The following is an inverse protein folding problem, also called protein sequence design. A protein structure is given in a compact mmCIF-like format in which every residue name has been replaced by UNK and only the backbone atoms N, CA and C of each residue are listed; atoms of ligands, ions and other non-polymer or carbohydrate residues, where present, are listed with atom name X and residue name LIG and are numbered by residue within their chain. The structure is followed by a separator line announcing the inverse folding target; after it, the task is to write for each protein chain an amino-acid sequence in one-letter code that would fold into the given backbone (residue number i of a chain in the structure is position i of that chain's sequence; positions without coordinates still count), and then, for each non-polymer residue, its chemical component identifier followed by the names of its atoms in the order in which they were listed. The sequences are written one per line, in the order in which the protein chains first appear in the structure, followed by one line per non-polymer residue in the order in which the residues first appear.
data_IF_654583556396
#
_entry.id   IF_654583556396
#
_cell.length_a   1.000
_cell.length_b   1.000
_cell.length_c   1.000
_cell.angle_alpha   90.00
_cell.angle_beta   90.00
_cell.angle_gamma   90.00
#
_symmetry.space_group_name_H-M   'P 1'
#
loop_
_entity.id
_entity.type
_entity.pdbx_description
1 polymer ?
#
# COMPACT_ATOMS: atom_id res chain seq x y z
N UNK A 1 2.41 10.22 -27.23
CA UNK A 1 2.93 8.81 -26.57
C UNK A 1 2.59 9.14 -25.19
N UNK A 2 1.81 7.97 -24.46
CA UNK A 2 1.51 7.69 -23.42
C UNK A 2 2.66 7.23 -22.46
N UNK A 3 2.81 8.25 -21.57
CA UNK A 3 3.29 7.93 -20.71
C UNK A 3 3.15 7.33 -19.15
N UNK A 4 3.10 5.70 -19.52
CA UNK A 4 2.59 4.85 -18.65
C UNK A 4 3.74 4.85 -16.91
N UNK A 5 3.53 6.21 -16.47
CA UNK A 5 3.98 6.08 -14.97
C UNK A 5 3.01 5.10 -13.92
N UNK A 6 3.55 4.22 -13.10
CA UNK A 6 2.49 3.59 -11.99
C UNK A 6 3.89 4.21 -10.94
N UNK A 7 2.82 4.54 -10.05
CA UNK A 7 2.89 5.18 -9.13
C UNK A 7 2.29 4.62 -7.91
N UNK A 8 3.43 3.96 -6.70
CA UNK A 8 3.47 3.52 -5.18
C UNK A 8 3.45 4.77 -4.33
N UNK A 9 3.10 4.44 -3.67
CA UNK A 9 3.21 5.49 -1.79
C UNK A 9 4.32 4.81 -0.50
N UNK A 10 4.96 5.74 0.21
CA UNK A 10 5.32 4.83 1.42
C UNK A 10 4.40 5.54 2.54
N UNK A 11 3.95 4.80 3.39
CA UNK A 11 3.10 4.52 4.52
C UNK A 11 4.39 4.89 5.60
N UNK A 12 3.75 5.53 6.03
CA UNK A 12 4.65 6.30 7.65
C UNK A 12 4.25 6.21 8.85
N UNK A 13 3.16 6.12 9.22
CA UNK A 13 1.82 6.08 10.28
C UNK A 13 3.17 5.62 11.45
N UNK A 14 3.45 4.31 11.06
CA UNK A 14 4.60 3.45 12.35
C UNK A 14 5.12 4.38 12.93
N UNK A 15 5.98 5.20 11.95
CA UNK A 15 7.48 6.08 12.34
C UNK A 15 6.63 7.60 13.10
N UNK A 16 5.54 8.06 12.56
CA UNK A 16 4.86 9.25 12.99
C UNK A 16 4.21 9.16 14.45
N UNK A 17 3.52 8.09 14.61
CA UNK A 17 3.50 7.30 15.60
C UNK A 17 4.46 7.46 16.89
N UNK A 18 5.68 6.90 16.66
CA UNK A 18 6.83 7.17 17.35
C UNK A 18 7.59 8.37 18.07
N UNK A 19 7.44 8.94 16.62
CA UNK A 19 8.04 10.60 16.64
C UNK A 19 6.94 11.54 18.02
N UNK A 20 5.67 11.08 17.66
CA UNK A 20 4.32 11.34 18.89
C UNK A 20 4.69 10.97 20.72
N UNK A 21 5.35 9.80 20.56
CA UNK A 21 5.70 8.99 22.04
C UNK A 21 4.22 7.95 21.86
N UNK A 22 3.72 7.70 20.81
CA UNK A 22 3.04 6.64 20.60
C UNK A 22 3.14 5.31 19.82
N UNK A 23 3.47 4.40 20.85
CA UNK A 23 4.14 3.07 20.88
C UNK A 23 3.34 1.67 20.50
N UNK A 24 2.09 1.90 20.76
CA UNK A 24 1.16 1.01 20.62
C UNK A 24 -0.07 1.69 20.14
N UNK A 25 -0.92 0.35 18.99
CA UNK A 25 -2.04 0.87 18.19
C UNK A 25 -3.28 1.22 19.47
N UNK A 26 -3.24 0.85 20.41
CA UNK A 26 -4.38 0.81 21.74
C UNK A 26 -4.34 2.65 21.79
N UNK A 27 -3.20 3.25 21.73
CA UNK A 27 -3.06 4.48 22.48
C UNK A 27 -3.99 5.51 21.38
N UNK A 28 -3.59 4.76 20.07
CA UNK A 28 -4.27 5.54 18.80
C UNK A 28 -5.45 5.56 18.74
N UNK A 29 -6.19 4.72 19.10
CA UNK A 29 -7.78 4.71 19.07
C UNK A 29 -8.54 5.58 20.02
N UNK A 30 -8.48 5.98 21.17
CA UNK A 30 -9.06 7.09 21.89
C UNK A 30 -8.92 8.46 21.29
N UNK A 31 -7.66 8.27 20.56
CA UNK A 31 -7.54 9.89 19.99
C UNK A 31 -7.98 9.94 18.68
N UNK A 32 -8.28 8.75 17.72
CA UNK A 32 -9.17 8.80 16.64
C UNK A 32 -10.69 9.14 17.33
N UNK A 33 -11.24 8.34 18.29
CA UNK A 33 -12.12 8.31 19.05
C UNK A 33 -12.96 9.57 19.24
N UNK A 34 -12.31 10.87 19.52
CA UNK A 34 -11.85 12.30 19.79
C UNK A 34 -12.08 13.22 18.53
N UNK A 35 -12.06 12.87 17.56
CA UNK A 35 -12.21 13.68 16.55
C UNK A 35 -13.73 12.63 15.42
N UNK A 36 -14.28 11.87 16.49
CA UNK A 36 -15.22 10.92 15.87
C UNK A 36 -15.03 10.10 14.78
N UNK A 37 -13.89 9.59 14.92
CA UNK A 37 -13.28 8.43 14.10
C UNK A 37 -13.86 7.12 14.94
N UNK A 38 -14.83 6.65 14.45
CA UNK A 38 -14.97 4.88 15.86
C UNK A 38 -14.45 3.75 14.11
N UNK A 39 -13.32 3.88 14.73
CA UNK A 39 -12.25 2.48 14.25
C UNK A 39 -12.65 1.47 15.05
N UNK A 40 -12.55 -0.31 14.60
CA UNK A 40 -11.92 -1.24 15.48
C UNK A 40 -10.62 -1.33 15.69
N UNK A 41 -10.38 -2.24 16.52
CA UNK A 41 -9.21 -2.75 16.79
C UNK A 41 -8.57 -3.37 15.68
N UNK A 42 -9.03 -4.19 14.71
CA UNK A 42 -8.38 -4.82 13.93
C UNK A 42 -7.91 -3.56 12.68
N UNK A 43 -9.15 -2.63 12.19
CA UNK A 43 -8.89 -1.59 11.62
C UNK A 43 -7.49 -0.59 11.74
N UNK A 44 -7.74 -0.26 13.31
CA UNK A 44 -6.16 0.12 13.58
C UNK A 44 -5.32 -0.42 13.17
N UNK A 45 -4.95 -1.53 13.69
CA UNK A 45 -3.50 -2.42 13.64
C UNK A 45 -3.20 -2.51 12.19
N UNK A 46 -4.32 -2.79 11.19
CA UNK A 46 -3.85 -2.39 9.68
C UNK A 46 -3.58 -1.76 9.27
N UNK A 47 -4.10 -0.74 9.77
CA UNK A 47 -3.48 1.22 9.42
C UNK A 47 -2.06 1.48 9.75
N UNK A 48 -1.78 0.77 10.71
CA UNK A 48 -0.22 0.64 11.13
C UNK A 48 0.36 -0.07 10.86
N UNK A 49 0.20 -1.44 10.91
CA UNK A 49 1.30 -2.10 10.48
C UNK A 49 1.44 -2.37 9.03
N UNK A 50 0.66 -2.10 7.94
CA UNK A 50 0.61 -2.09 6.93
C UNK A 50 0.35 -1.65 6.15
N UNK A 51 0.39 -1.03 4.37
CA UNK A 51 -0.26 -0.29 3.83
C UNK A 51 -1.60 -0.19 3.37
N UNK A 52 -2.23 0.88 3.67
CA UNK A 52 -3.94 0.64 3.56
C UNK A 52 -4.23 0.75 2.32
N UNK A 53 -4.76 -0.02 1.64
CA UNK A 53 -5.37 0.43 -0.03
C UNK A 53 -6.23 1.45 -0.20
N UNK A 54 -7.02 1.54 1.17
CA UNK A 54 -8.58 2.46 1.25
C UNK A 54 -8.25 3.45 2.46
N UNK A 55 -7.96 4.48 2.45
CA UNK A 55 -8.60 5.20 4.14
C UNK A 55 -9.32 6.06 3.70
N UNK A 56 -10.35 6.07 4.61
CA UNK A 56 -11.24 7.09 4.30
C UNK A 56 -10.37 8.95 5.01
N UNK A 57 -10.70 9.92 4.09
CA UNK A 57 -10.02 10.69 3.77
C UNK A 57 -9.88 12.01 5.28
N UNK A 58 -11.81 11.74 6.00
CA UNK A 58 -11.63 12.08 7.44
C UNK A 58 -10.89 11.15 8.28
N UNK A 59 -10.32 10.10 8.31
CA UNK A 59 -9.64 9.45 9.10
C UNK A 59 -7.78 9.72 8.84
N UNK A 60 -7.59 10.03 7.50
CA UNK A 60 -6.40 10.33 7.20
C UNK A 60 -6.13 12.08 7.60
N UNK A 61 -7.26 12.98 7.49
CA UNK A 61 -7.09 14.05 8.21
C UNK A 61 -6.91 13.99 9.86
N UNK A 62 -7.67 13.12 10.36
CA UNK A 62 -7.78 12.94 11.87
C UNK A 62 -6.47 12.54 12.10
N UNK A 63 -5.81 11.27 11.70
CA UNK A 63 -4.65 11.57 12.09
C UNK A 63 -2.93 12.44 11.65
N UNK A 64 -3.47 13.52 10.67
CA UNK A 64 -2.51 14.44 10.68
C UNK A 64 -2.61 15.38 11.77
N UNK A 65 -3.34 15.58 12.32
CA UNK A 65 -4.62 16.68 13.30
C UNK A 65 -3.58 15.44 14.91
N UNK A 66 -3.97 14.25 15.28
CA UNK A 66 -3.38 13.64 15.79
C UNK A 66 -1.46 13.62 15.93
N UNK A 67 -1.26 13.63 14.85
CA UNK A 67 0.10 13.47 15.20
C UNK A 67 1.36 14.70 14.42
N UNK A 68 0.07 16.07 14.63
CA UNK A 68 1.01 17.66 14.36
C UNK A 68 1.53 17.47 12.92
N UNK A 69 1.17 16.68 11.84
CA UNK A 69 1.75 16.62 10.69
C UNK A 69 1.46 16.44 9.44
N UNK A 70 2.30 16.65 8.69
CA UNK A 70 1.37 17.48 6.96
C UNK A 70 1.16 15.87 6.45
N UNK A 71 0.05 15.80 5.29
CA UNK A 71 -0.34 14.51 4.41
C UNK A 71 0.85 13.64 3.88
N UNK A 72 1.87 14.75 3.64
CA UNK A 72 3.39 14.21 2.73
C UNK A 72 4.19 13.34 4.03
N UNK A 73 3.94 13.44 5.33
CA UNK A 73 4.45 12.99 6.24
C UNK A 73 4.02 11.59 6.63
N UNK A 74 2.95 11.65 6.12
CA UNK A 74 2.14 10.02 6.72
C UNK A 74 1.98 9.28 4.83
N UNK A 75 1.88 9.66 4.07
CA UNK A 75 1.97 9.81 2.17
C UNK A 75 2.78 9.98 1.69
N UNK A 76 3.68 9.09 1.24
CA UNK A 76 4.58 9.91 0.59
C UNK A 76 4.62 9.15 -0.87
N UNK A 77 4.18 9.92 -2.02
CA UNK A 77 3.93 9.11 -2.81
C UNK A 77 5.38 8.83 -3.97
N UNK A 78 5.50 7.91 -4.84
CA UNK A 78 7.12 7.64 -5.31
C UNK A 78 6.73 6.84 -7.02
N UNK A 79 7.40 7.08 -7.97
CA UNK A 79 7.17 6.59 -9.08
C UNK A 79 7.91 5.14 -9.14
N UNK A 80 7.05 3.92 -9.42
CA UNK A 80 7.65 2.80 -9.50
C UNK A 80 8.08 2.59 -10.71
N UNK A 81 7.65 2.89 -11.82
CA UNK A 81 8.36 2.72 -13.13
C UNK A 81 7.58 4.10 -14.04
N UNK A 82 8.63 4.54 -14.71
CA UNK A 82 8.90 5.32 -16.23
C UNK A 82 8.98 3.80 -17.21
N UNK A 83 8.30 3.71 -17.71
CA UNK A 83 8.36 3.23 -18.98
C UNK A 83 9.04 4.51 -20.38
N UNK A 84 10.76 4.31 -20.28
CA UNK A 84 11.18 4.68 -20.93
C UNK A 84 10.27 4.66 -22.38
N UNK A 85 10.16 5.38 -23.35
CA UNK A 85 9.67 5.08 -24.60
C UNK A 85 11.22 5.12 -25.37
N UNK A 86 11.21 3.88 -25.45
CA UNK A 86 12.75 3.41 -26.31
C UNK A 86 12.66 3.73 -27.15
N UNK A 87 12.92 4.78 -27.71
CA UNK A 87 13.06 5.32 -29.20
C UNK A 87 14.22 4.84 -29.77
N UNK A 88 15.02 4.21 -29.15
CA UNK A 88 16.28 3.36 -30.17
C UNK A 88 16.10 1.89 -29.04
N UNK A 89 15.49 0.92 -29.79
CA UNK A 89 15.61 -0.15 -29.78
C UNK A 89 16.25 -0.75 -31.01
N UNK A 90 17.86 -1.44 -30.89
CA UNK A 90 18.25 -1.94 -32.18
C UNK A 90 17.61 -3.52 -33.08
N UNK A 91 17.58 -3.05 -33.96
CA UNK A 91 16.10 -4.40 -34.53
C UNK A 91 16.97 -5.47 -34.81
N UNK A 92 17.73 -5.89 -34.56
CA UNK A 92 18.71 -7.24 -34.28
C UNK A 92 18.74 -8.04 -33.20
N UNK A 93 18.15 -8.74 -32.95
CA UNK A 93 18.70 -10.10 -31.71
C UNK A 93 19.34 -10.79 -31.68
N UNK A 94 20.52 -10.40 -32.75
CA UNK A 94 21.94 -11.08 -32.99
C UNK A 94 23.13 -10.39 -31.88
N UNK A 95 22.60 -9.24 -31.54
CA UNK A 95 23.88 -8.54 -30.68
C UNK A 95 23.65 -8.79 -29.42
N UNK A 96 22.86 -9.29 -28.57
CA UNK A 96 22.69 -9.76 -27.25
C UNK A 96 23.02 -11.01 -27.54
N UNK A 97 24.66 -11.36 -26.71
CA UNK A 97 25.43 -12.18 -26.43
C UNK A 97 24.73 -13.05 -25.42
N UNK A 98 23.41 -13.23 -25.15
CA UNK A 98 22.51 -13.91 -24.02
C UNK A 98 22.87 -15.62 -23.71
N UNK A 99 23.37 -15.90 -23.23
CA UNK A 99 23.59 -17.18 -23.06
C UNK A 99 22.59 -17.70 -22.14
N UNK A 100 21.65 -18.75 -22.97
CA UNK A 100 20.74 -18.99 -22.07
C UNK A 100 20.62 -19.46 -20.45
N UNK A 101 19.58 -19.25 -20.18
CA UNK A 101 18.79 -19.39 -18.47
C UNK A 101 17.37 -19.47 -19.08
N UNK A 102 17.06 -20.53 -18.94
CA UNK A 102 15.07 -20.57 -18.95
C UNK A 102 14.78 -20.59 -17.38
N UNK A 103 14.41 -19.55 -16.85
CA UNK A 103 13.85 -19.04 -15.65
C UNK A 103 12.03 -19.83 -15.88
N UNK A 104 11.61 -21.04 -15.75
CA UNK A 104 10.31 -21.51 -15.82
C UNK A 104 9.77 -21.07 -14.14
N UNK A 105 8.52 -20.16 -14.34
CA UNK A 105 8.05 -19.71 -13.22
C UNK A 105 6.80 -20.44 -13.26
N UNK A 106 6.66 -21.65 -12.15
CA UNK A 106 5.26 -21.97 -11.99
C UNK A 106 4.26 -20.91 -11.18
N UNK A 107 3.03 -21.19 -12.47
CA UNK A 107 1.83 -20.17 -12.20
C UNK A 107 0.84 -20.73 -10.76
N UNK A 108 1.05 -19.85 -10.07
CA UNK A 108 0.18 -20.54 -9.05
C UNK A 108 -1.46 -20.27 -9.10
N UNK A 109 -2.46 -21.15 -9.01
CA UNK A 109 -3.53 -21.09 -9.38
C UNK A 109 -4.24 -21.10 -7.78
N UNK A 110 -4.83 -20.00 -7.64
CA UNK A 110 -5.84 -19.50 -6.13
C UNK A 110 -7.12 -20.07 -6.51
N UNK A 111 -7.46 -21.25 -5.89
CA UNK A 111 -8.69 -22.13 -5.75
C UNK A 111 -9.64 -21.07 -4.84
N UNK A 112 -10.85 -20.48 -5.35
CA UNK A 112 -11.51 -19.46 -4.30
C UNK A 112 -12.95 -20.77 -3.91
N UNK A 113 -12.93 -20.97 -2.65
CA UNK A 113 -13.62 -22.08 -1.86
C UNK A 113 -14.94 -20.92 -1.34
N UNK A 114 -15.93 -21.27 -2.47
CA UNK A 114 -16.95 -20.65 -2.38
C UNK A 114 -18.13 -21.25 -0.84
N UNK A 115 -18.43 -21.30 -0.08
CA UNK A 115 -18.68 -22.05 0.87
C UNK A 115 -20.22 -21.10 1.38
N UNK A 116 -21.56 -21.34 0.67
CA UNK A 116 -22.20 -21.50 0.91
C UNK A 116 -23.25 -22.38 0.69
N UNK A 117 -23.51 -23.21 1.98
CA UNK A 117 -24.89 -23.99 2.07
C UNK A 117 -25.95 -23.48 3.05
N UNK A 118 -26.87 -22.58 2.60
CA UNK A 118 -27.78 -22.71 3.53
C UNK A 118 -28.70 -24.15 4.12
N UNK A 119 -28.88 -23.89 4.77
CA UNK A 119 -30.26 -24.44 5.99
C UNK A 119 -31.22 -25.52 5.14
N UNK A 120 -31.76 -26.20 5.24
CA UNK A 120 -33.12 -26.80 4.91
C UNK A 120 -33.30 -28.02 6.13
N UNK A 121 -34.79 -27.56 6.60
CA UNK A 121 -35.64 -28.60 7.32
C UNK A 121 -35.19 -28.56 8.66
#
# INVERSE_FOLDING_TARGET
MSEQRRIGYHWNLRQRMADHNLWKTTELIPLLKSRGINLSNAQVHRLVTGTPERIPARTFAALCDILECTPNDLFEPYVEMRAAATADAPANPADLGVGEKRSVARRIKIVRDDGNDGTPT
#
